data_IF_178211678447
#
_entry.id   IF_178211678447
#
_cell.length_a   1.000
_cell.length_b   1.000
_cell.length_c   1.000
_cell.angle_alpha   90.00
_cell.angle_beta   90.00
_cell.angle_gamma   90.00
#
_symmetry.space_group_name_H-M   'P 1'
#
loop_
_entity.id
_entity.type
_entity.pdbx_description
1 polymer ?
#
# COMPACT_ATOMS: atom_id res chain seq x y z
N UNK A 1 -10.05 10.40 12.65
CA UNK A 1 -9.99 9.41 12.15
C UNK A 1 -9.74 8.67 11.20
N UNK A 2 -9.54 7.33 12.01
CA UNK A 2 -8.46 6.62 11.40
C UNK A 2 -8.79 5.56 10.04
N UNK A 3 -7.57 5.52 9.27
CA UNK A 3 -7.68 5.55 7.60
C UNK A 3 -8.40 4.31 7.26
N UNK A 4 -8.72 3.24 8.18
CA UNK A 4 -9.45 1.64 7.80
C UNK A 4 -11.05 2.29 8.15
N UNK A 5 -11.07 2.90 9.09
CA UNK A 5 -12.09 3.34 9.54
C UNK A 5 -13.36 4.42 8.15
N UNK A 6 -12.49 5.56 7.99
CA UNK A 6 -12.96 6.29 6.86
C UNK A 6 -12.93 5.63 5.67
N UNK A 7 -11.89 4.54 5.27
CA UNK A 7 -12.81 3.95 4.18
C UNK A 7 -14.00 2.75 4.37
N UNK A 8 -14.14 2.55 5.30
CA UNK A 8 -15.31 1.53 5.44
C UNK A 8 -16.64 2.57 5.76
N UNK A 9 -16.23 3.96 5.91
CA UNK A 9 -17.87 4.55 5.50
C UNK A 9 -18.49 4.53 3.90
N UNK A 10 -17.09 3.84 3.35
CA UNK A 10 -17.94 4.34 1.57
C UNK A 10 -17.91 2.67 1.81
N UNK A 11 -18.28 1.78 2.28
CA UNK A 11 -18.62 -0.01 2.32
C UNK A 11 -19.50 -0.08 1.28
N UNK A 12 -20.98 0.52 1.29
CA UNK A 12 -21.86 0.32 0.37
C UNK A 12 -21.70 0.65 -1.14
N UNK A 13 -20.34 1.41 -1.52
CA UNK A 13 -20.31 1.90 -3.01
C UNK A 13 -18.83 0.70 -3.16
N UNK A 14 -18.11 0.42 -2.57
CA UNK A 14 -17.20 -0.77 -2.99
C UNK A 14 -17.86 -1.95 -3.28
N UNK A 15 -18.34 -2.30 -4.65
CA UNK A 15 -18.88 -3.14 -5.41
C UNK A 15 -18.19 -3.15 -6.54
N UNK A 16 -17.54 -4.14 -6.91
CA UNK A 16 -17.02 -4.69 -8.11
C UNK A 16 -15.85 -4.33 -8.10
N UNK A 17 -14.77 -3.89 -9.52
CA UNK A 17 -13.72 -2.93 -9.43
C UNK A 17 -13.41 -1.99 -8.51
N UNK A 18 -12.78 -2.01 -7.39
CA UNK A 18 -12.71 -0.43 -6.58
C UNK A 18 -11.05 -0.17 -6.68
N UNK A 19 -10.93 1.60 -7.16
CA UNK A 19 -9.61 2.30 -6.36
C UNK A 19 -9.84 2.84 -5.32
N UNK A 20 -8.89 2.77 -4.61
CA UNK A 20 -8.41 3.65 -3.20
C UNK A 20 -7.01 4.49 -3.82
N UNK A 21 -7.27 5.50 -2.57
CA UNK A 21 -6.02 6.78 -2.77
C UNK A 21 -5.98 7.16 -1.60
N UNK A 22 -5.19 7.79 -0.96
CA UNK A 22 -4.83 8.78 0.17
C UNK A 22 -5.15 9.86 -0.99
N UNK A 23 -5.89 10.67 0.34
CA UNK A 23 -6.55 11.89 -0.52
C UNK A 23 -5.33 13.40 -0.45
N UNK A 24 -4.10 13.05 -0.30
CA UNK A 24 -2.73 13.85 0.06
C UNK A 24 -1.74 13.29 -1.21
N UNK A 25 -1.71 12.82 -2.06
CA UNK A 25 -1.10 12.41 -3.00
C UNK A 25 -1.10 12.87 -4.32
N UNK A 26 0.03 13.53 -4.90
CA UNK A 26 -0.32 13.77 -6.66
C UNK A 26 1.02 12.85 -7.07
N UNK A 27 0.27 12.31 -8.09
CA UNK A 27 1.15 11.55 -8.91
C UNK A 27 0.73 11.41 -10.28
N UNK A 28 1.71 10.91 -11.60
CA UNK A 28 1.60 11.32 -12.83
C UNK A 28 0.69 9.92 -13.38
N UNK A 29 -0.36 10.29 -14.38
CA UNK A 29 -1.32 9.83 -15.07
C UNK A 29 -0.89 8.63 -15.27
N UNK A 30 0.02 7.64 -15.91
CA UNK A 30 1.22 6.97 -16.25
C UNK A 30 0.56 5.86 -15.22
N UNK A 31 0.97 6.15 -13.94
CA UNK A 31 1.02 5.17 -12.54
C UNK A 31 -0.32 4.48 -12.57
N UNK A 32 -1.59 5.62 -12.84
CA UNK A 32 -2.82 4.83 -12.42
C UNK A 32 -3.28 3.90 -13.71
N UNK A 33 -2.90 4.82 -15.04
CA UNK A 33 -2.43 3.63 -16.02
C UNK A 33 -2.54 2.31 -16.37
N UNK A 34 -1.32 2.17 -15.38
CA UNK A 34 -0.12 0.53 -14.88
C UNK A 34 -1.15 0.34 -14.20
N UNK A 35 -1.80 0.62 -13.02
CA UNK A 35 -2.16 -0.03 -11.80
C UNK A 35 -3.49 -0.36 -12.67
N UNK A 36 -4.29 0.12 -13.62
CA UNK A 36 -5.88 -0.46 -13.85
C UNK A 36 -5.55 -1.12 -14.88
N UNK A 37 -4.22 -1.61 -15.58
CA UNK A 37 -3.97 -2.64 -16.16
C UNK A 37 -3.70 -3.80 -15.49
N UNK A 38 -3.52 -3.69 -14.25
CA UNK A 38 -3.67 -4.94 -13.90
C UNK A 38 -4.66 -5.92 -13.98
N UNK A 39 -4.16 -6.85 -14.09
CA UNK A 39 -5.49 -8.12 -13.90
C UNK A 39 -5.50 -8.97 -12.72
N UNK A 40 -4.25 -8.69 -11.85
CA UNK A 40 -4.64 -8.89 -9.97
C UNK A 40 -6.07 -8.97 -9.40
N UNK A 41 -6.39 -9.66 -8.43
CA UNK A 41 -7.39 -8.94 -7.49
C UNK A 41 -7.31 -8.08 -6.40
N UNK A 42 -5.58 -7.66 -6.37
CA UNK A 42 -5.21 -7.10 -5.37
C UNK A 42 -3.57 -6.56 -5.84
N UNK A 43 -3.97 -5.09 -6.14
CA UNK A 43 -2.68 -4.76 -6.87
C UNK A 43 -2.41 -3.04 -6.09
N UNK A 44 -1.08 -3.08 -5.45
CA UNK A 44 -0.57 -2.17 -4.71
C UNK A 44 0.41 -0.74 -5.82
N UNK A 45 0.17 0.38 -5.80
CA UNK A 45 1.32 1.42 -6.58
C UNK A 45 3.00 1.42 -5.83
N UNK A 46 3.88 0.28 -5.99
CA UNK A 46 5.00 0.80 -5.45
C UNK A 46 6.26 1.48 -5.48
N UNK A 47 6.48 2.36 -5.03
CA UNK A 47 7.85 3.23 -5.78
C UNK A 47 9.34 2.33 -5.25
N UNK A 48 9.93 1.93 -6.01
CA UNK A 48 11.09 1.55 -6.13
C UNK A 48 12.41 2.40 -5.59
N UNK A 49 12.14 3.80 -5.82
CA UNK A 49 13.12 4.71 -5.37
C UNK A 49 12.84 5.24 -4.47
N UNK A 50 12.02 5.28 -3.83
CA UNK A 50 11.82 5.32 -2.18
C UNK A 50 13.76 5.73 -1.25
N UNK A 51 14.43 4.82 -1.24
CA UNK A 51 15.41 4.87 -0.73
C UNK A 51 16.18 5.87 -0.75
N UNK A 52 16.45 6.16 -2.08
CA UNK A 52 17.10 7.18 -3.12
C UNK A 52 16.50 8.52 -2.71
N UNK A 53 15.08 8.48 -2.61
CA UNK A 53 14.13 10.04 -2.32
C UNK A 53 14.75 10.58 -1.35
N UNK A 54 14.59 9.76 0.26
CA UNK A 54 14.60 10.27 1.48
C UNK A 54 16.04 10.14 1.67
N UNK A 55 17.29 9.51 1.08
CA UNK A 55 18.45 9.91 1.07
C UNK A 55 19.35 11.49 0.49
N UNK A 56 18.39 11.77 -0.83
CA UNK A 56 18.66 12.76 -1.68
C UNK A 56 18.22 13.85 -1.05
N UNK A 57 16.54 14.18 -0.33
CA UNK A 57 16.32 14.93 -0.11
C UNK A 57 16.62 15.08 1.77
N UNK A 58 17.21 14.07 2.66
CA UNK A 58 17.79 14.64 3.91
C UNK A 58 16.44 14.29 4.86
N UNK A 59 15.30 13.63 4.16
CA UNK A 59 14.11 13.12 5.13
C UNK A 59 14.26 12.01 5.87
N UNK A 60 13.68 11.81 6.79
CA UNK A 60 13.37 10.69 7.49
C UNK A 60 12.27 9.38 7.18
N UNK A 61 12.40 8.38 6.40
CA UNK A 61 11.47 7.31 5.85
C UNK A 61 10.82 6.79 7.40
N UNK A 62 10.88 7.64 8.33
CA UNK A 62 10.02 7.26 9.54
C UNK A 62 8.28 7.58 9.04
N UNK A 63 7.37 6.76 8.98
CA UNK A 63 6.33 6.81 9.00
C UNK A 63 5.82 6.00 7.66
N UNK A 64 6.61 6.26 6.62
CA UNK A 64 6.50 5.80 5.30
C UNK A 64 5.76 4.26 5.24
N UNK A 65 4.90 3.98 4.53
CA UNK A 65 3.94 2.38 3.97
C UNK A 65 5.36 1.79 3.25
N UNK A 66 6.18 0.83 3.63
CA UNK A 66 6.90 0.38 3.88
C UNK A 66 6.30 -1.15 2.91
N UNK A 67 7.10 -1.46 2.09
CA UNK A 67 6.67 -2.81 1.20
C UNK A 67 7.80 -3.82 0.74
N UNK A 68 7.62 -5.10 1.76
CA UNK A 68 8.83 -6.28 0.47
C UNK A 68 8.05 -7.07 -0.35
N UNK A 69 9.10 -7.18 -1.65
CA UNK A 69 8.13 -8.27 -2.14
C UNK A 69 9.10 -9.04 -2.41
N UNK A 70 8.96 -10.07 -3.35
CA UNK A 70 9.08 -11.57 -3.36
C UNK A 70 10.95 -11.03 -3.82
N UNK A 71 10.68 -10.29 -4.85
CA UNK A 71 12.36 -9.82 -4.84
C UNK A 71 13.00 -8.55 -4.10
N UNK A 72 14.39 -9.47 -4.16
CA UNK A 72 15.75 -8.05 -2.82
C UNK A 72 15.21 -6.57 -3.47
N UNK A 73 15.93 -6.24 -2.29
CA UNK A 73 15.68 -4.67 -2.38
C UNK A 73 17.19 -4.19 -3.79
N UNK A 74 16.81 -3.58 -4.59
CA UNK A 74 17.61 -3.36 -5.22
C UNK A 74 17.87 -1.75 -4.91
N UNK A 75 19.37 -1.80 -5.00
CA UNK A 75 19.52 -0.62 -3.69
C UNK A 75 20.83 0.61 -5.09
N UNK A 76 21.26 -0.26 -5.92
CA UNK A 76 22.53 0.70 -6.91
C UNK A 76 22.22 0.80 -8.69
N UNK A 77 21.05 0.52 -9.12
CA UNK A 77 20.78 0.10 -10.33
C UNK A 77 20.04 1.36 -10.93
N UNK A 78 20.14 1.64 -12.17
CA UNK A 78 19.05 1.71 -13.17
C UNK A 78 17.95 0.74 -13.25
N UNK A 79 16.72 1.11 -12.38
CA UNK A 79 15.31 0.48 -12.83
C UNK A 79 14.75 0.76 -13.69
N UNK A 80 14.04 -1.14 -14.02
CA UNK A 80 13.09 -0.62 -15.00
C UNK A 80 12.26 -1.56 -14.39
N UNK A 81 11.15 -0.90 -14.41
CA UNK A 81 10.20 -1.95 -13.84
C UNK A 81 9.79 -2.94 -14.69
N UNK A 82 8.88 -3.81 -13.96
CA UNK A 82 9.07 -5.28 -14.31
C UNK A 82 7.88 -5.39 -14.66
N UNK A 83 7.45 -5.85 -16.34
CA UNK A 83 6.14 -5.90 -16.78
C UNK A 83 4.85 -6.38 -16.13
N UNK A 84 5.39 -7.72 -15.79
CA UNK A 84 4.87 -8.72 -14.15
C UNK A 84 4.63 -8.36 -13.04
N UNK A 85 3.30 -7.88 -12.68
CA UNK A 85 3.30 -7.21 -10.91
C UNK A 85 4.07 -8.62 -9.94
N UNK A 86 4.53 -8.14 -9.24
CA UNK A 86 5.31 -8.73 -8.34
C UNK A 86 4.56 -8.81 -6.62
N UNK A 87 5.08 -10.60 -6.12
CA UNK A 87 4.15 -10.89 -4.97
C UNK A 87 4.63 -9.79 -3.98
N UNK A 88 3.80 -9.03 -3.21
CA UNK A 88 3.57 -8.72 -1.75
C UNK A 88 3.78 -9.25 -0.63
N UNK A 89 5.49 -9.35 0.28
CA UNK A 89 4.91 -10.23 1.18
C UNK A 89 4.74 -9.81 2.51
N UNK A 90 5.08 -8.07 2.60
CA UNK A 90 4.74 -7.45 4.36
C UNK A 90 4.36 -5.81 3.44
N UNK A 91 3.31 -5.26 3.79
CA UNK A 91 3.61 -3.68 3.85
C UNK A 91 2.81 -3.71 5.41
N UNK A 92 3.66 -2.19 5.56
CA UNK A 92 4.00 -1.55 6.72
C UNK A 92 4.98 -0.55 6.87
N UNK A 93 4.34 0.17 7.92
CA UNK A 93 5.54 1.30 8.47
C UNK A 93 6.46 0.74 9.28
N UNK A 94 6.38 -0.40 9.60
CA UNK A 94 7.72 -0.97 11.04
C UNK A 94 8.45 -2.30 10.40
N UNK A 95 8.56 -2.11 8.90
CA UNK A 95 9.33 -3.08 7.86
C UNK A 95 10.43 -2.13 7.92
N UNK A 96 11.68 -2.62 8.17
CA UNK A 96 12.71 -2.41 8.83
C UNK A 96 13.42 -2.13 6.95
N UNK A 97 14.40 -0.91 7.04
CA UNK A 97 15.04 -0.57 5.58
C UNK A 97 15.74 -1.65 4.75
N UNK A 98 16.49 -2.72 5.97
CA UNK A 98 17.06 -3.50 4.80
C UNK A 98 16.18 -4.41 4.18
N UNK A 99 14.86 -4.88 4.77
CA UNK A 99 14.34 -5.77 4.24
C UNK A 99 12.74 -4.99 3.33
N UNK A 100 12.98 -3.90 3.32
CA UNK A 100 11.87 -2.93 2.47
C UNK A 100 12.66 -2.94 0.97
N UNK A 101 11.42 -3.29 -0.09
CA UNK A 101 12.03 -3.40 -1.03
C UNK A 101 11.41 -1.94 -2.15
N UNK A 102 10.84 -1.59 -1.15
CA UNK A 102 9.64 -0.38 -2.11
C UNK A 102 8.96 0.58 -1.13
N UNK A 103 8.45 1.64 -1.63
CA UNK A 103 7.48 2.15 -0.29
C UNK A 103 5.70 2.27 -1.70
N UNK A 104 5.06 2.12 -0.55
CA UNK A 104 3.72 1.90 -0.88
C UNK A 104 2.95 3.41 -0.91
N UNK A 105 2.66 3.54 -2.21
CA UNK A 105 2.36 5.51 -2.30
C UNK A 105 0.66 5.69 -2.15
N UNK A 106 0.20 4.83 -1.54
CA UNK A 106 -1.53 5.32 -0.79
C UNK A 106 -2.23 5.06 -2.11
N UNK A 107 -1.73 4.27 -3.20
CA UNK A 107 -2.31 3.76 -4.23
C UNK A 107 -2.62 2.51 -4.64
N UNK A 108 -4.53 1.94 -4.28
CA UNK A 108 -4.38 0.34 -4.54
C UNK A 108 -5.61 0.25 -5.48
N UNK A 109 -5.68 -0.90 -6.58
CA UNK A 109 -7.12 -1.28 -7.06
C UNK A 109 -7.35 -2.86 -6.32
N UNK A 110 -8.80 -2.82 -5.92
CA UNK A 110 -9.22 -4.77 -6.07
C UNK A 110 -10.19 -4.56 -6.95
N UNK A 111 -10.09 -5.94 -7.19
CA UNK A 111 -11.38 -6.23 -7.98
C UNK A 111 -12.34 -6.70 -6.88
N UNK A 112 -13.71 -7.49 -7.92
CA UNK A 112 -14.38 -7.51 -6.86
C UNK A 112 -14.33 -8.68 -5.56
N UNK A 113 -13.50 -9.60 -6.13
CA UNK A 113 -12.83 -10.56 -5.14
C UNK A 113 -12.04 -9.73 -3.95
N UNK A 114 -11.23 -9.11 -4.52
CA UNK A 114 -10.29 -8.35 -3.77
C UNK A 114 -10.98 -7.49 -2.86
N UNK A 115 -12.09 -7.09 -3.07
CA UNK A 115 -12.93 -6.17 -2.43
C UNK A 115 -13.93 -7.22 -0.96
N UNK A 116 -13.86 -8.13 -1.59
CA UNK A 116 -14.69 -9.20 -0.54
C UNK A 116 -13.54 -9.28 -0.04
N UNK A 117 -12.34 -9.78 0.30
CA UNK A 117 -10.94 -9.87 0.75
C UNK A 117 -10.97 -8.97 1.78
N UNK A 118 -10.77 -7.91 1.40
CA UNK A 118 -10.87 -6.20 2.11
C UNK A 118 -11.78 -6.01 3.06
N UNK A 119 -13.38 -6.48 3.11
CA UNK A 119 -14.35 -6.36 3.81
C UNK A 119 -14.09 -7.45 4.89
N UNK A 120 -14.17 -8.99 4.62
CA UNK A 120 -13.40 -10.27 5.15
C UNK A 120 -12.34 -9.56 6.58
N UNK A 121 -11.36 -8.54 6.15
CA UNK A 121 -10.27 -8.21 6.86
C UNK A 121 -10.84 -7.38 7.79
N UNK A 122 -11.49 -6.05 7.25
CA UNK A 122 -12.29 -5.38 8.36
C UNK A 122 -12.91 -5.94 9.65
N UNK A 123 -13.84 -6.76 9.17
CA UNK A 123 -14.77 -7.43 9.80
C UNK A 123 -14.42 -8.51 10.76
N UNK A 124 -13.36 -8.83 10.08
CA UNK A 124 -12.43 -9.87 11.66
C UNK A 124 -11.90 -9.06 12.49
N UNK A 125 -10.99 -7.69 12.48
CA UNK A 125 -10.85 -6.75 13.23
C UNK A 125 -11.78 -6.15 13.76
N UNK A 126 -13.08 -6.01 13.17
CA UNK A 126 -14.10 -5.24 14.13
C UNK A 126 -14.36 -6.20 15.45
N UNK A 127 -13.93 -7.41 15.19
CA UNK A 127 -14.82 -8.23 15.99
C UNK A 127 -14.17 -8.43 17.29
N UNK A 128 -12.74 -7.95 17.08
CA UNK A 128 -12.17 -7.30 18.33
C UNK A 128 -11.52 -6.36 18.12
N UNK A 129 -12.59 -5.00 18.32
CA UNK A 129 -11.72 -3.07 18.06
C UNK A 129 -10.61 -2.75 19.10
N UNK A 130 -10.64 -2.82 20.17
CA UNK A 130 -9.82 -3.06 21.25
C UNK A 130 -8.33 -3.51 21.28
N UNK A 131 -8.14 -4.62 20.46
CA UNK A 131 -7.23 -5.40 20.44
C UNK A 131 -5.83 -5.42 19.78
N UNK A 132 -4.54 -5.08 19.61
CA UNK A 132 -3.75 -5.02 18.61
C UNK A 132 -4.01 -5.75 17.06
N UNK A 133 -4.24 -4.64 16.19
CA UNK A 133 -4.13 -5.22 14.97
C UNK A 133 -2.76 -4.88 13.74
N UNK A 134 -2.08 -5.78 13.69
CA UNK A 134 -0.87 -5.94 12.86
C UNK A 134 -0.20 -4.66 13.82
N UNK A 135 0.04 -3.66 13.21
CA UNK A 135 1.03 -2.67 13.24
C UNK A 135 0.28 -1.55 14.30
N UNK A 136 -0.98 -1.58 14.35
CA UNK A 136 -2.26 -0.71 15.13
C UNK A 136 -1.43 -1.21 16.61
N UNK A 137 -2.09 -0.56 17.33
CA UNK A 137 -2.24 -0.52 18.91
C UNK A 137 -3.68 -1.52 19.47
N UNK A 138 -4.57 -0.82 18.17
CA UNK A 138 -5.78 -1.29 18.12
C UNK A 138 -6.25 -1.18 17.03
N UNK A 139 -7.37 -2.27 16.87
CA UNK A 139 -7.80 -2.12 15.22
C UNK A 139 -8.67 -0.57 15.42
N UNK A 140 -9.09 -0.32 15.57
CA UNK A 140 -9.68 1.28 15.83
C UNK A 140 -8.66 2.20 15.30
N UNK A 141 -7.46 1.64 15.67
CA UNK A 141 -6.25 2.73 15.01
C UNK A 141 -5.71 2.23 13.67
N UNK A 142 -6.37 0.99 13.01
CA UNK A 142 -5.94 0.36 12.04
C UNK A 142 -6.12 1.38 10.98
N UNK A 143 -4.30 0.61 9.78
CA UNK A 143 -4.54 1.69 8.66
C UNK A 143 -4.69 0.52 7.48
N UNK A 144 -4.55 0.90 5.77
CA UNK A 144 -5.21 0.34 4.93
C UNK A 144 -3.88 -0.72 4.58
N UNK A 145 -2.86 0.13 5.23
CA UNK A 145 -1.55 -1.24 5.31
C UNK A 145 -2.19 -2.39 6.08
N UNK A 146 -2.54 -2.48 7.47
CA UNK A 146 -2.68 -3.30 8.48
C UNK A 146 -3.92 -4.50 7.86
N UNK A 147 -4.99 -3.43 7.04
CA UNK A 147 -6.16 -4.25 6.46
C UNK A 147 -5.14 -5.19 5.51
N UNK A 148 -4.24 -4.64 4.33
CA UNK A 148 -3.12 -5.47 3.16
C UNK A 148 -2.47 -6.56 4.31
N UNK A 149 -1.91 -6.17 5.40
CA UNK A 149 -1.14 -7.38 5.84
C UNK A 149 -2.11 -8.43 6.20
N UNK A 150 -3.31 -7.56 7.04
CA UNK A 150 -3.88 -9.35 7.62
C UNK A 150 -4.31 -10.36 6.26
N UNK A 151 -4.77 -9.86 4.82
CA UNK A 151 -4.82 -10.14 3.70
C UNK A 151 -4.15 -10.85 2.63
N UNK A 152 -2.34 -10.61 3.23
CA UNK A 152 -1.47 -11.42 3.08
C UNK A 152 -0.80 -12.45 3.81
N UNK A 153 -1.34 -12.33 5.07
CA UNK A 153 -1.50 -13.21 5.84
C UNK A 153 -2.48 -14.54 5.95
N UNK A 154 -3.86 -14.39 5.34
CA UNK A 154 -4.85 -14.99 5.02
C UNK A 154 -3.95 -15.58 4.15
N UNK A 155 -3.08 -15.65 3.34
CA UNK A 155 -2.89 -16.57 1.77
C UNK A 155 -3.43 -15.61 0.54
N UNK A 156 -4.05 -14.66 0.89
CA UNK A 156 -4.54 -13.92 -0.84
C UNK A 156 -3.22 -13.72 -1.38
N UNK A 157 -3.56 -13.37 -2.62
CA UNK A 157 -2.11 -12.39 -3.31
C UNK A 157 -2.52 -11.24 -3.58
N UNK A 158 -1.16 -10.42 -2.95
CA UNK A 158 -1.42 -8.95 -3.34
C UNK A 158 -0.03 -8.56 -4.02
N UNK A 159 -0.46 -8.35 -5.25
CA UNK A 159 1.03 -7.72 -6.16
C UNK A 159 0.85 -6.40 -5.74
N UNK A 160 2.40 -6.14 -6.11
CA UNK A 160 2.97 -5.07 -6.40
C UNK A 160 3.34 -4.36 -8.09
N UNK A 161 2.82 -3.11 -8.15
CA UNK A 161 2.86 -2.76 -9.46
C UNK A 161 3.95 -1.70 -9.46
N UNK A 162 4.97 -1.86 -9.80
CA UNK A 162 6.45 -1.64 -9.69
C UNK A 162 6.58 0.41 -10.40
N UNK A 163 6.45 1.35 -9.46
CA UNK A 163 7.34 2.61 -9.77
C UNK A 163 8.18 3.26 -9.92
N UNK A 164 8.70 4.32 -10.84
CA UNK A 164 9.73 4.93 -9.97
C UNK A 164 9.72 6.48 -9.94
N UNK A 165 9.53 6.79 -9.19
CA UNK A 165 8.86 8.32 -8.83
C UNK A 165 7.39 8.51 -9.79
N UNK A 166 7.43 10.25 -9.97
CA UNK A 166 6.45 10.50 -10.70
C UNK A 166 5.17 10.45 -9.39
N UNK A 167 5.47 10.69 -8.77
CA UNK A 167 4.79 10.83 -7.00
C UNK A 167 4.86 11.51 -5.74
N UNK A 168 3.95 12.39 -5.36
CA UNK A 168 4.54 12.86 -4.02
C UNK A 168 3.14 13.36 -3.02
N UNK A 169 3.66 13.40 -1.74
CA UNK A 169 2.83 13.29 -0.70
C UNK A 169 2.67 14.51 0.01
N UNK A 170 1.70 15.69 -0.10
CA UNK A 170 1.42 16.98 0.40
C UNK A 170 1.42 16.73 1.86
N UNK A 171 2.48 16.76 2.61
CA UNK A 171 2.04 17.20 4.41
C UNK A 171 2.26 18.28 4.82
N UNK A 172 2.73 18.60 3.81
CA UNK A 172 2.75 20.60 4.56
C UNK A 172 2.52 21.95 3.34
N UNK A 173 2.67 22.91 3.71
CA UNK A 173 2.33 23.72 2.68
C UNK A 173 3.76 24.66 2.18
N UNK A 174 4.88 23.42 2.52
CA UNK A 174 6.01 23.80 1.90
C UNK A 174 6.51 22.48 0.72
N UNK A 175 5.55 21.21 0.87
CA UNK A 175 5.59 20.28 -0.64
C UNK A 175 4.95 21.17 -1.50
#
# INVERSE_FOLDING_TARGET
>A
PEIAASLFAAELQMSGRTLVLYGDILFDRSILERLLNSSADVSLAVDRAWFDLYRTEGRSPEGADLAQTAEPPIRNHRFLPSEEPLTVLKVGPKISKAEASAEFIGLAIFSAEGVRWLKEAFQKGMATPNSPYHEASTFAQASLTDLLQEMIEQGHPVKAVEIYKGWIEVDTFED
#
